data_IF_208947536446
#
_entry.id   IF_208947536446
#
_cell.length_a   1.000
_cell.length_b   1.000
_cell.length_c   1.000
_cell.angle_alpha   90.00
_cell.angle_beta   90.00
_cell.angle_gamma   90.00
#
_symmetry.space_group_name_H-M   'P 1'
#
loop_
_entity.id
_entity.type
_entity.pdbx_description
1 polymer ?
#
# COMPACT_ATOMS: atom_id res chain seq x y z
N UNK A 1 62.90 -52.43 15.33
CA UNK A 1 61.21 -51.91 15.94
C UNK A 1 61.16 -50.51 15.74
N UNK A 2 60.42 -50.24 14.53
CA UNK A 2 60.07 -49.28 13.78
C UNK A 2 59.13 -48.48 15.08
N UNK A 3 59.97 -46.81 15.07
CA UNK A 3 58.56 -45.62 16.19
C UNK A 3 58.02 -45.08 14.85
N UNK A 4 56.72 -45.28 14.49
CA UNK A 4 55.46 -44.60 14.04
C UNK A 4 55.72 -43.45 14.56
N UNK A 5 55.87 -41.59 14.15
CA UNK A 5 55.42 -41.03 14.41
C UNK A 5 54.17 -40.34 14.15
N UNK A 6 52.93 -40.12 14.53
CA UNK A 6 51.79 -39.59 14.21
C UNK A 6 51.56 -37.74 14.02
N UNK A 7 51.41 -37.09 12.76
CA UNK A 7 51.22 -36.58 12.22
C UNK A 7 50.28 -35.53 13.03
N UNK A 8 50.36 -35.16 14.18
CA UNK A 8 49.19 -33.65 14.70
C UNK A 8 48.52 -32.64 14.03
N UNK A 9 49.32 -32.40 12.58
CA UNK A 9 48.64 -31.41 11.76
C UNK A 9 47.41 -31.12 10.78
N UNK A 10 46.98 -32.32 10.50
CA UNK A 10 46.13 -32.75 10.01
C UNK A 10 44.79 -31.91 10.96
N UNK A 11 44.23 -32.58 12.04
CA UNK A 11 42.81 -32.18 12.83
C UNK A 11 43.07 -31.36 13.00
N UNK A 12 44.09 -30.48 13.25
CA UNK A 12 43.72 -28.59 13.83
C UNK A 12 43.14 -28.06 12.38
N UNK A 13 43.46 -28.04 10.94
CA UNK A 13 43.08 -27.34 9.75
C UNK A 13 42.10 -27.88 9.53
N UNK A 14 40.90 -29.21 9.73
CA UNK A 14 39.81 -29.38 9.67
C UNK A 14 38.56 -28.82 10.73
N UNK A 15 39.15 -28.54 11.29
CA UNK A 15 38.78 -27.23 12.75
C UNK A 15 38.33 -26.10 12.52
N UNK A 16 39.51 -25.25 12.18
CA UNK A 16 39.86 -23.71 11.46
C UNK A 16 38.87 -24.19 10.22
N UNK A 17 38.37 -24.85 9.33
CA UNK A 17 38.09 -24.61 8.19
C UNK A 17 36.73 -24.19 8.38
N UNK A 18 36.27 -25.62 9.00
CA UNK A 18 34.41 -25.77 9.89
C UNK A 18 34.51 -24.62 10.15
N UNK A 19 35.17 -23.95 11.47
CA UNK A 19 34.37 -22.54 11.90
C UNK A 19 34.49 -21.75 11.18
N UNK A 20 35.08 -21.59 10.18
CA UNK A 20 35.38 -20.61 9.33
C UNK A 20 33.52 -20.88 8.34
N UNK A 21 33.47 -21.88 7.61
CA UNK A 21 32.57 -22.15 6.84
C UNK A 21 30.91 -22.01 7.76
N UNK A 22 31.16 -22.21 9.67
CA UNK A 22 30.16 -21.79 10.00
C UNK A 22 30.17 -20.85 10.49
N UNK A 23 30.94 -20.07 10.48
CA UNK A 23 30.81 -18.21 10.96
C UNK A 23 30.57 -17.26 9.15
N UNK A 24 30.75 -17.82 8.41
CA UNK A 24 30.43 -17.39 6.87
C UNK A 24 28.64 -17.76 6.77
N UNK A 25 28.34 -18.84 6.99
CA UNK A 25 26.53 -19.62 6.95
C UNK A 25 26.30 -18.67 8.30
N UNK A 26 26.18 -18.10 9.38
CA UNK A 26 25.96 -17.57 10.17
C UNK A 26 25.47 -15.92 9.68
N UNK A 27 26.45 -15.80 8.93
CA UNK A 27 26.94 -14.16 8.60
C UNK A 27 25.71 -14.42 7.56
N UNK A 28 26.01 -15.39 6.61
CA UNK A 28 24.98 -15.05 5.39
C UNK A 28 23.39 -14.76 6.32
N UNK A 29 23.12 -16.07 7.21
CA UNK A 29 21.92 -15.94 7.36
C UNK A 29 21.56 -14.59 8.21
N UNK A 30 22.52 -14.15 8.93
CA UNK A 30 21.98 -12.72 9.66
C UNK A 30 21.66 -11.54 8.50
N UNK A 31 22.63 -12.00 7.35
CA UNK A 31 22.37 -10.98 6.17
C UNK A 31 21.15 -10.89 5.22
N UNK A 32 20.45 -12.03 5.35
CA UNK A 32 19.50 -12.29 4.76
C UNK A 32 18.28 -12.09 5.65
N UNK A 33 18.28 -12.17 6.97
CA UNK A 33 17.58 -11.93 7.56
C UNK A 33 17.29 -10.26 8.25
N UNK A 34 18.39 -9.81 8.15
CA UNK A 34 18.24 -8.21 7.97
C UNK A 34 17.91 -7.73 6.38
N UNK A 35 17.84 -8.53 5.47
CA UNK A 35 17.70 -8.08 4.55
C UNK A 35 15.73 -7.90 4.02
N UNK A 36 15.30 -9.36 4.68
CA UNK A 36 13.89 -9.78 4.83
C UNK A 36 13.13 -8.83 5.45
N UNK A 37 14.07 -8.37 7.12
CA UNK A 37 13.18 -7.17 7.82
C UNK A 37 13.23 -5.90 7.24
N UNK A 38 14.47 -5.69 6.33
CA UNK A 38 14.37 -4.07 5.58
C UNK A 38 12.96 -4.45 4.63
N UNK A 39 12.84 -5.67 3.85
CA UNK A 39 11.66 -6.09 2.74
C UNK A 39 10.50 -5.27 3.22
N UNK A 40 9.86 -6.35 4.82
CA UNK A 40 9.16 -6.14 5.60
C UNK A 40 8.87 -5.09 6.15
N UNK A 41 9.56 -4.02 6.12
CA UNK A 41 9.58 -1.97 6.91
C UNK A 41 9.53 -1.85 5.92
N UNK A 42 9.85 -1.59 4.53
CA UNK A 42 9.40 -1.19 3.15
C UNK A 42 8.29 -1.29 2.63
N UNK A 43 7.46 -2.55 2.96
CA UNK A 43 6.14 -3.06 2.25
C UNK A 43 5.10 -2.61 3.32
N UNK A 44 5.20 -2.20 4.88
CA UNK A 44 4.55 -1.85 5.64
C UNK A 44 4.80 -0.11 5.60
N UNK A 45 5.98 -0.06 5.47
CA UNK A 45 5.57 1.79 4.84
C UNK A 45 5.01 2.22 3.59
N UNK A 46 5.24 1.36 2.94
CA UNK A 46 4.52 1.46 1.10
C UNK A 46 2.78 1.35 1.33
N UNK A 47 2.46 0.12 1.79
CA UNK A 47 0.94 -0.02 2.21
C UNK A 47 0.60 0.95 3.46
N UNK A 48 0.76 1.43 3.62
CA UNK A 48 0.12 2.69 4.76
C UNK A 48 0.60 4.19 4.33
N UNK A 49 0.76 4.17 3.81
CA UNK A 49 1.16 5.73 2.63
C UNK A 49 -0.01 5.87 2.21
N UNK A 50 -0.85 7.11 3.36
CA UNK A 50 -1.77 7.64 2.41
C UNK A 50 -1.19 9.02 1.39
N UNK A 51 -2.17 8.94 0.42
CA UNK A 51 -1.78 9.71 -1.04
C UNK A 51 -2.51 11.21 -0.63
N UNK A 52 -3.93 10.41 -0.50
CA UNK A 52 -4.90 11.95 -0.54
C UNK A 52 -5.86 11.41 0.76
N UNK A 53 -6.52 12.44 1.56
CA UNK A 53 -7.42 11.82 2.37
C UNK A 53 -8.49 13.26 2.05
N UNK A 54 -9.39 12.71 1.73
CA UNK A 54 -10.80 13.81 1.26
C UNK A 54 -11.72 13.27 2.35
N UNK A 55 -13.19 14.19 2.97
CA UNK A 55 -13.95 14.25 3.59
C UNK A 55 -15.21 14.80 2.98
N UNK A 56 -16.38 14.33 3.78
CA UNK A 56 -17.60 14.54 3.48
C UNK A 56 -17.88 15.93 3.78
N UNK A 57 -19.17 16.64 3.08
CA UNK A 57 -19.44 17.93 3.58
C UNK A 57 -20.99 18.06 3.91
N UNK A 58 -21.66 17.63 4.74
CA UNK A 58 -23.06 17.74 5.17
C UNK A 58 -23.28 19.38 5.56
N UNK A 59 -23.94 20.21 4.71
CA UNK A 59 -24.56 21.58 4.77
C UNK A 59 -25.44 21.77 5.74
N UNK A 60 -25.09 22.68 6.70
CA UNK A 60 -24.54 23.56 6.76
C UNK A 60 -23.43 23.15 7.99
N UNK A 61 -23.70 22.09 9.04
CA UNK A 61 -22.58 21.64 9.61
C UNK A 61 -22.61 20.28 9.30
N UNK A 62 -21.36 19.52 9.66
CA UNK A 62 -21.23 18.34 10.12
C UNK A 62 -20.12 17.52 10.90
N UNK A 63 -20.67 17.63 11.88
CA UNK A 63 -19.88 16.88 13.29
C UNK A 63 -18.90 15.49 12.71
N UNK A 64 -19.89 15.10 12.28
CA UNK A 64 -19.24 13.87 11.96
C UNK A 64 -19.35 13.12 10.42
N UNK A 65 -17.81 14.08 9.72
CA UNK A 65 -17.76 13.87 8.25
C UNK A 65 -17.04 12.47 8.36
N UNK A 66 -17.63 11.65 7.07
CA UNK A 66 -16.78 10.78 6.74
C UNK A 66 -15.48 10.59 5.91
N UNK A 67 -14.74 9.73 6.02
CA UNK A 67 -13.07 10.44 5.52
C UNK A 67 -13.14 9.26 4.37
N UNK A 68 -12.48 9.75 3.41
CA UNK A 68 -11.69 8.64 2.45
C UNK A 68 -10.65 8.39 2.53
N UNK A 69 -9.69 7.66 2.94
CA UNK A 69 -8.16 7.51 2.91
C UNK A 69 -7.95 7.27 1.20
N UNK A 70 -7.16 7.05 0.66
CA UNK A 70 -6.69 6.38 -0.46
C UNK A 70 -5.13 6.32 -0.29
N UNK A 71 -4.69 5.34 0.20
CA UNK A 71 -3.39 4.78 0.52
C UNK A 71 -2.77 3.85 -1.21
N UNK A 72 -1.46 3.60 -1.03
CA UNK A 72 -0.90 2.88 -2.24
C UNK A 72 -1.48 1.46 -2.70
N UNK A 73 -1.63 0.69 -1.55
CA UNK A 73 -2.35 -0.87 -1.95
C UNK A 73 -4.17 -0.76 -1.84
N UNK A 74 -4.17 -0.10 -0.94
CA UNK A 74 -5.93 0.02 -0.78
C UNK A 74 -6.14 1.65 -0.51
N UNK A 75 -7.85 1.68 -0.53
CA UNK A 75 -8.70 2.51 -0.34
C UNK A 75 -9.19 2.29 1.33
N UNK A 76 -9.63 3.18 2.20
CA UNK A 76 -10.18 3.34 3.93
C UNK A 76 -11.46 4.28 3.79
N UNK A 77 -12.54 3.77 3.92
CA UNK A 77 -13.72 4.76 4.61
C UNK A 77 -14.43 4.26 5.46
N UNK A 78 -14.42 5.57 6.32
CA UNK A 78 -14.57 5.94 7.58
C UNK A 78 -16.09 6.76 7.58
N UNK A 79 -17.36 5.63 7.50
CA UNK A 79 -18.72 6.41 7.55
C UNK A 79 -18.39 6.56 9.30
N UNK A 80 -19.11 7.74 9.43
CA UNK A 80 -19.27 8.13 10.70
C UNK A 80 -20.69 8.39 11.37
N UNK A 81 -21.27 8.34 12.45
CA UNK A 81 -22.34 8.45 13.00
C UNK A 81 -22.22 8.70 14.53
N UNK A 82 -23.76 9.13 14.94
CA UNK A 82 -23.48 10.27 16.15
C UNK A 82 -22.89 9.40 17.25
N UNK A 83 -22.66 7.88 17.11
CA UNK A 83 -22.39 6.71 18.44
C UNK A 83 -21.64 5.69 18.20
N UNK A 84 -21.50 5.66 16.39
CA UNK A 84 -20.47 4.84 15.96
C UNK A 84 -19.85 4.76 14.68
N UNK A 85 -18.89 3.86 14.03
CA UNK A 85 -18.14 4.46 13.29
C UNK A 85 -18.04 3.68 12.39
N UNK A 86 -18.28 2.88 10.96
CA UNK A 86 -17.42 1.84 10.12
C UNK A 86 -16.27 2.27 9.27
N UNK A 87 -15.70 0.99 9.23
CA UNK A 87 -14.60 1.52 8.28
C UNK A 87 -14.52 -0.45 7.69
N UNK A 88 -14.70 0.42 6.49
CA UNK A 88 -14.16 -0.45 4.72
C UNK A 88 -13.23 -0.16 4.16
N UNK A 89 -12.43 -1.36 3.91
CA UNK A 89 -11.00 -1.36 3.40
C UNK A 89 -11.19 -2.08 2.13
N UNK A 90 -10.59 -1.70 1.06
CA UNK A 90 -10.23 -2.62 -0.16
C UNK A 90 -9.22 -2.07 -0.89
N UNK A 91 -8.15 -3.55 -1.35
CA UNK A 91 -7.52 -3.09 -1.98
C UNK A 91 -7.11 -2.81 -3.39
N UNK A 92 -6.23 -2.04 -3.67
CA UNK A 92 -6.72 -1.54 -5.32
C UNK A 92 -6.55 -2.60 -6.09
N UNK A 93 -6.16 -3.77 -5.97
CA UNK A 93 -6.15 -4.43 -6.90
C UNK A 93 -7.64 -5.25 -7.49
N UNK A 94 -8.20 -4.95 -5.94
CA UNK A 94 -9.44 -6.00 -6.23
C UNK A 94 -10.71 -4.94 -6.71
N UNK A 95 -10.53 -3.27 -6.64
CA UNK A 95 -11.12 -2.79 -7.50
C UNK A 95 -12.08 -2.86 -9.10
N UNK A 96 -13.03 -3.09 -9.62
CA UNK A 96 -13.29 -3.86 -10.58
C UNK A 96 -13.83 -2.27 -11.69
N UNK A 97 -14.25 -1.26 -11.03
CA UNK A 97 -14.78 -0.18 -11.43
C UNK A 97 -14.45 1.16 -10.48
N UNK A 98 -14.39 2.25 -10.26
CA UNK A 98 -14.98 3.75 -9.85
C UNK A 98 -15.39 4.72 -10.93
N UNK A 99 -16.65 5.12 -10.32
CA UNK A 99 -17.69 6.47 -11.31
C UNK A 99 -18.16 7.58 -10.01
N UNK A 100 -18.03 8.79 -10.70
CA UNK A 100 -18.62 9.15 -9.80
C UNK A 100 -20.54 10.13 -9.87
N UNK A 101 -20.66 9.81 -9.13
CA UNK A 101 -22.14 10.43 -9.51
C UNK A 101 -22.28 11.98 -9.03
N UNK A 102 -22.45 13.34 -9.76
CA UNK A 102 -22.72 14.52 -9.37
C UNK A 102 -24.05 14.70 -9.20
N UNK A 103 -24.63 15.49 -8.28
CA UNK A 103 -25.49 15.92 -7.81
C UNK A 103 -25.57 17.30 -7.92
N UNK A 104 -26.64 18.46 -7.24
CA UNK A 104 -26.50 19.54 -7.15
C UNK A 104 -25.88 19.96 -6.25
N UNK A 105 -24.32 20.95 -6.30
CA UNK A 105 -23.48 20.88 -5.19
C UNK A 105 -22.64 20.01 -4.72
N UNK A 106 -22.95 18.62 -4.46
CA UNK A 106 -21.94 17.67 -3.79
C UNK A 106 -22.20 16.24 -5.02
N UNK A 107 -20.85 15.41 -5.08
CA UNK A 107 -20.67 14.23 -5.50
C UNK A 107 -20.63 12.72 -4.60
N UNK A 108 -21.01 12.42 -5.21
CA UNK A 108 -20.92 10.58 -4.23
C UNK A 108 -19.21 9.85 -5.38
N UNK A 109 -18.69 9.42 -4.43
CA UNK A 109 -17.83 8.55 -5.28
C UNK A 109 -18.54 7.07 -5.00
N UNK A 110 -18.11 6.17 -6.02
CA UNK A 110 -19.07 5.06 -5.76
C UNK A 110 -17.36 4.02 -6.73
N UNK A 111 -17.26 2.96 -5.54
CA UNK A 111 -16.30 2.29 -5.81
C UNK A 111 -16.96 0.45 -6.16
N UNK A 112 -16.74 0.38 -7.21
CA UNK A 112 -17.25 -1.21 -7.16
C UNK A 112 -15.92 -2.26 -6.76
N UNK A 113 -16.17 -3.25 -5.96
CA UNK A 113 -14.99 -4.21 -5.48
C UNK A 113 -15.68 -5.64 -6.21
N UNK A 114 -14.61 -6.20 -6.25
CA UNK A 114 -14.81 -8.08 -7.05
C UNK A 114 -15.00 -8.87 -5.61
N UNK A 115 -14.59 -8.46 -4.91
CA UNK A 115 -14.26 -9.06 -3.36
C UNK A 115 -15.51 -8.97 -2.27
N UNK A 116 -16.49 -7.56 -2.33
CA UNK A 116 -17.04 -6.91 -1.49
C UNK A 116 -18.72 -8.21 -1.57
N UNK A 117 -19.12 -8.43 -0.27
CA UNK A 117 -20.24 -9.06 -0.51
C UNK A 117 -21.40 -8.11 -1.41
N UNK A 118 -21.48 -6.74 -1.00
CA UNK A 118 -22.55 -6.04 -1.29
C UNK A 118 -21.97 -5.26 -2.71
N UNK A 119 -20.56 -5.44 -3.01
CA UNK A 119 -19.82 -5.19 -4.12
C UNK A 119 -19.54 -3.67 -4.53
N UNK A 120 -20.27 -3.17 -3.89
CA UNK A 120 -20.17 -1.47 -4.04
C UNK A 120 -19.95 -0.64 -2.46
N UNK A 121 -19.09 0.23 -2.51
CA UNK A 121 -18.69 0.91 -1.80
C UNK A 121 -19.20 2.37 -2.24
N UNK A 122 -19.91 3.33 -1.26
CA UNK A 122 -20.14 4.90 -1.62
C UNK A 122 -19.51 5.10 -0.41
N UNK A 123 -19.23 6.98 -0.92
CA UNK A 123 -18.92 7.93 0.03
C UNK A 123 -19.66 9.27 -0.50
N UNK A 124 -20.69 9.66 0.44
CA UNK A 124 -21.75 11.08 -0.65
C UNK A 124 -20.85 12.50 -0.22
N UNK A 125 -21.37 13.32 -0.52
CA UNK A 125 -21.46 14.68 -0.28
C UNK A 125 -19.78 15.11 -0.52
N UNK A 126 -19.04 14.72 -1.22
CA UNK A 126 -17.77 15.14 -1.65
C UNK A 126 -18.32 16.08 -2.57
N UNK A 127 -17.14 17.71 -2.68
CA UNK A 127 -17.20 18.18 -3.59
C UNK A 127 -16.71 18.04 -4.64
N UNK A 128 -17.17 18.39 -5.84
CA UNK A 128 -17.23 17.49 -7.47
C UNK A 128 -15.67 17.90 -7.60
N UNK A 129 -14.27 18.20 -6.77
CA UNK A 129 -13.32 18.69 -7.33
C UNK A 129 -12.43 17.27 -6.33
N UNK A 130 -13.04 17.02 -5.29
CA UNK A 130 -12.34 16.46 -4.21
C UNK A 130 -12.72 14.82 -5.02
N UNK A 131 -14.19 14.38 -5.48
CA UNK A 131 -14.70 13.57 -5.39
C UNK A 131 -13.50 13.05 -7.07
N UNK A 132 -13.09 13.97 -7.91
CA UNK A 132 -12.38 13.95 -9.14
C UNK A 132 -11.02 13.90 -9.20
N UNK A 133 -10.60 14.18 -8.30
CA UNK A 133 -9.21 13.99 -7.52
C UNK A 133 -9.14 12.24 -6.91
N UNK A 134 -10.15 12.07 -5.98
CA UNK A 134 -10.13 10.17 -5.62
C UNK A 134 -9.91 9.73 -6.68
N UNK A 135 -10.95 9.65 -7.48
CA UNK A 135 -11.15 8.81 -8.78
C UNK A 135 -9.93 8.45 -9.59
N UNK A 136 -9.30 10.04 -9.76
CA UNK A 136 -7.81 9.95 -10.79
C UNK A 136 -7.34 9.37 -10.50
N UNK A 137 -6.67 9.42 -8.47
CA UNK A 137 -5.57 8.66 -7.73
C UNK A 137 -6.10 7.35 -7.90
N UNK A 138 -7.36 6.90 -7.45
CA UNK A 138 -7.66 5.21 -7.54
C UNK A 138 -7.53 4.78 -8.93
N UNK A 139 -7.50 5.07 -9.70
CA UNK A 139 -7.64 4.42 -11.61
C UNK A 139 -5.84 4.77 -11.77
N UNK A 140 -4.98 6.24 -11.13
CA UNK A 140 -3.97 5.87 -11.62
C UNK A 140 -3.38 4.47 -10.84
N UNK A 141 -3.58 3.99 -9.62
CA UNK A 141 -3.03 3.42 -8.82
C UNK A 141 -3.34 1.95 -8.92
N UNK A 142 -4.71 1.41 -9.49
CA UNK A 142 -5.08 0.81 -9.96
C UNK A 142 -4.02 -0.05 -11.38
N UNK A 143 -4.16 0.89 -12.63
CA UNK A 143 -3.03 1.12 -13.27
C UNK A 143 -1.58 0.82 -13.09
N UNK A 144 -0.91 1.33 -12.08
CA UNK A 144 0.07 0.56 -11.48
C UNK A 144 0.66 -0.55 -10.84
N UNK A 145 -0.61 -0.84 -10.35
CA UNK A 145 -0.55 -2.16 -9.37
C UNK A 145 -0.91 -3.29 -10.70
N UNK A 146 -1.45 -3.00 -11.74
CA UNK A 146 -2.13 -3.91 -13.08
C UNK A 146 -0.73 -3.88 -13.82
N UNK A 147 -0.06 -3.13 -13.70
CA UNK A 147 1.90 -3.01 -14.71
C UNK A 147 2.88 -3.38 -13.33
N UNK A 148 2.30 -3.87 -12.31
CA UNK A 148 3.85 -3.93 -11.49
C UNK A 148 5.24 -2.81 -10.86
N UNK A 149 4.14 -1.41 -11.26
CA UNK A 149 4.81 -0.51 -10.97
C UNK A 149 5.38 0.01 -9.52
N UNK A 150 6.79 0.27 -9.45
CA UNK A 150 7.53 -0.02 -7.84
C UNK A 150 7.04 1.48 -7.62
N UNK A 151 6.77 2.08 -6.95
CA UNK A 151 6.20 3.69 -6.67
C UNK A 151 6.64 4.32 -5.04
N UNK A 152 8.13 2.95 -4.95
CA UNK A 152 8.83 3.31 -3.52
C UNK A 152 9.72 4.75 -3.75
N UNK A 153 10.49 4.76 -4.63
CA UNK A 153 11.25 6.11 -5.32
C UNK A 153 10.39 7.04 -5.49
N UNK A 154 8.90 7.50 -5.23
CA UNK A 154 8.48 8.69 -5.31
C UNK A 154 8.42 9.44 -3.90
N UNK A 155 8.25 10.65 -3.82
CA UNK A 155 7.65 11.85 -2.75
C UNK A 155 5.80 11.12 -2.60
N UNK A 156 5.13 11.56 -1.81
CA UNK A 156 3.86 11.33 -1.58
C UNK A 156 3.34 12.47 -3.04
N UNK A 157 4.08 13.66 -3.20
CA UNK A 157 3.88 14.81 -3.77
C UNK A 157 4.18 14.15 -5.22
N UNK A 158 5.36 13.93 -5.87
CA UNK A 158 5.32 13.62 -6.82
C UNK A 158 4.44 12.32 -7.65
N UNK A 159 4.16 10.61 -6.97
CA UNK A 159 3.17 10.23 -6.55
C UNK A 159 2.12 10.60 -7.04
N UNK A 160 1.49 11.26 -6.65
CA UNK A 160 -0.15 11.81 -6.67
C UNK A 160 -0.11 13.07 -8.28
N UNK A 161 1.38 13.71 -8.57
CA UNK A 161 1.37 14.12 -9.36
C UNK A 161 1.13 13.15 -11.05
N UNK A 162 1.94 12.26 -10.66
CA UNK A 162 1.85 11.07 -11.88
C UNK A 162 0.52 10.44 -11.71
N UNK A 163 -0.18 10.00 -10.96
CA UNK A 163 -1.34 9.71 -10.81
C UNK A 163 -2.19 10.55 -11.92
N UNK A 164 -2.54 12.02 -11.55
CA UNK A 164 -3.39 12.72 -12.37
C UNK A 164 -2.79 12.97 -13.60
N UNK A 165 -1.61 12.67 -13.80
CA UNK A 165 -1.16 12.68 -15.19
C UNK A 165 -1.70 11.57 -16.12
N UNK A 166 -1.75 10.21 -15.18
CA UNK A 166 -2.53 9.15 -15.77
C UNK A 166 -3.86 9.21 -16.52
N UNK A 167 -4.56 9.75 -15.66
CA UNK A 167 -6.31 9.52 -15.54
C UNK A 167 -6.49 10.86 -15.90
N UNK A 168 -6.46 11.48 -17.01
CA UNK A 168 -6.61 12.58 -17.87
C UNK A 168 -8.32 12.76 -18.26
N UNK A 169 -8.98 11.81 -18.22
CA UNK A 169 -10.69 11.56 -18.78
C UNK A 169 -11.33 12.52 -18.44
N UNK A 170 -11.74 13.55 -19.63
CA UNK A 170 -12.57 14.58 -19.19
C UNK A 170 -14.47 14.04 -18.64
N UNK A 171 -14.14 14.99 -17.48
CA UNK A 171 -15.87 14.85 -16.84
C UNK A 171 -16.64 15.81 -17.38
N UNK A 172 -17.33 15.56 -18.03
CA UNK A 172 -18.89 16.17 -18.78
C UNK A 172 -19.36 16.34 -17.59
N UNK A 173 -19.31 17.47 -17.28
CA UNK A 173 -20.31 18.19 -15.91
C UNK A 173 -21.53 18.95 -16.35
#
# INVERSE_FOLDING_TARGET
METKIYDQKGSVNVVSEKLKIHQEETRAVKKQERAEVRAVAKLVKKSNRILVSVSSHRFPFDPFPDILNIEEGRITIINRHIFSSEVHSVDIKDISNIFINTVVFFSQLVIISKTFEENEIKIANLRTKEAVLARRIIEGLRIFENKQIDTSGYTVKELVAKLKELSTTKIVT
#
